data_IF_879800695717
#
_entry.id   IF_879800695717
#
_cell.length_a   1.000
_cell.length_b   1.000
_cell.length_c   1.000
_cell.angle_alpha   90.00
_cell.angle_beta   90.00
_cell.angle_gamma   90.00
#
_symmetry.space_group_name_H-M   'P 1'
#
loop_
_entity.id
_entity.type
_entity.pdbx_description
1 polymer ?
#
# COMPACT_ATOMS: atom_id res chain seq x y z
N UNK A 1 4.03 -44.28 30.95
CA UNK A 1 4.75 -44.22 29.63
C UNK A 1 3.48 -43.13 29.20
N UNK A 2 3.79 -41.47 29.16
CA UNK A 2 2.14 -41.02 28.48
C UNK A 2 3.08 -40.36 27.39
N UNK A 3 2.17 -41.03 26.44
CA UNK A 3 2.32 -41.02 24.91
C UNK A 3 1.61 -39.79 23.54
N UNK A 4 1.55 -38.96 24.76
CA UNK A 4 0.83 -37.52 23.65
C UNK A 4 1.67 -36.24 23.84
N UNK A 5 3.31 -36.87 23.06
CA UNK A 5 3.75 -35.76 22.59
C UNK A 5 2.98 -35.68 20.79
N UNK A 6 2.63 -34.35 20.36
CA UNK A 6 2.24 -34.37 19.55
C UNK A 6 2.95 -34.61 18.31
N UNK A 7 2.29 -35.60 17.42
CA UNK A 7 2.60 -35.93 16.34
C UNK A 7 3.11 -34.64 15.24
N UNK A 8 3.80 -34.12 15.18
CA UNK A 8 4.35 -32.57 14.02
C UNK A 8 4.84 -33.42 12.98
N UNK A 9 3.51 -33.71 11.78
CA UNK A 9 3.56 -33.86 10.54
C UNK A 9 4.75 -32.95 10.32
N UNK A 10 5.98 -32.97 9.64
CA UNK A 10 6.81 -32.08 8.70
C UNK A 10 6.46 -31.79 7.44
N UNK A 11 6.20 -30.69 7.35
CA UNK A 11 5.39 -29.76 5.92
C UNK A 11 6.87 -29.04 5.89
N UNK A 12 6.93 -29.02 4.51
CA UNK A 12 7.80 -27.60 3.99
C UNK A 12 6.84 -26.55 3.84
N UNK A 13 8.18 -25.40 4.17
CA UNK A 13 7.79 -24.19 4.14
C UNK A 13 6.94 -23.39 2.83
N UNK A 14 6.81 -23.95 2.01
CA UNK A 14 6.09 -24.12 0.69
C UNK A 14 4.57 -24.47 1.08
N UNK A 15 4.50 -25.22 1.25
CA UNK A 15 3.12 -25.95 1.74
C UNK A 15 2.24 -25.25 2.85
N UNK A 16 3.81 -24.86 4.46
CA UNK A 16 2.75 -23.83 5.24
C UNK A 16 2.29 -22.76 4.67
N UNK A 17 3.12 -22.41 3.67
CA UNK A 17 3.32 -21.20 2.80
C UNK A 17 1.55 -21.08 2.18
N UNK A 18 1.03 -22.06 1.09
CA UNK A 18 0.07 -22.66 0.95
C UNK A 18 -0.95 -22.61 1.00
N UNK A 19 -0.86 -23.32 2.85
CA UNK A 19 -1.62 -24.09 3.60
C UNK A 19 -2.32 -22.45 4.44
N UNK A 20 -1.29 -21.81 4.54
CA UNK A 20 -1.90 -20.72 5.31
C UNK A 20 -2.28 -19.87 4.59
N UNK A 21 -2.32 -19.64 3.06
CA UNK A 21 -3.03 -18.45 2.01
C UNK A 21 -2.31 -17.38 1.94
N UNK A 22 -1.17 -17.46 3.33
CA UNK A 22 -0.07 -16.01 4.05
C UNK A 22 -0.84 -14.82 4.17
N UNK A 23 -2.44 -14.44 4.55
CA UNK A 23 -3.13 -13.58 5.22
C UNK A 23 -2.47 -12.31 5.38
N UNK A 24 -1.34 -12.17 6.27
CA UNK A 24 -0.17 -11.56 6.34
C UNK A 24 0.54 -10.76 4.80
N UNK A 25 0.24 -11.51 3.79
CA UNK A 25 0.98 -10.86 2.33
C UNK A 25 -0.71 -10.17 1.57
N UNK A 26 -1.43 -9.72 2.40
CA UNK A 26 -2.69 -9.11 1.64
C UNK A 26 -2.91 -8.11 2.49
N UNK A 27 -3.45 -6.91 2.01
CA UNK A 27 -4.10 -5.77 2.46
C UNK A 27 -5.71 -5.48 2.08
N UNK A 28 -6.44 -5.53 2.92
CA UNK A 28 -7.74 -5.50 2.84
C UNK A 28 -7.63 -4.36 2.56
N UNK A 29 -8.44 -3.93 1.48
CA UNK A 29 -9.23 -2.77 0.89
C UNK A 29 -10.27 -1.64 1.74
N UNK A 30 -11.19 -2.55 2.25
CA UNK A 30 -12.15 -1.99 3.62
C UNK A 30 -13.14 -2.43 2.63
N UNK A 31 -13.33 -2.67 0.87
CA UNK A 31 -14.75 -3.11 0.42
C UNK A 31 -14.53 -4.44 0.18
N UNK A 32 -15.54 -5.30 0.66
CA UNK A 32 -15.38 -6.87 0.63
C UNK A 32 -15.97 -6.74 -0.61
N UNK A 33 -16.60 -6.61 -1.73
CA UNK A 33 -16.09 -6.27 -3.01
C UNK A 33 -15.18 -6.60 -3.99
N UNK A 34 -14.34 -5.24 -3.15
CA UNK A 34 -13.11 -5.10 -4.03
C UNK A 34 -11.88 -6.03 -3.95
N UNK A 35 -12.21 -6.73 -2.53
CA UNK A 35 -11.35 -7.52 -2.00
C UNK A 35 -11.32 -8.79 -2.06
N UNK A 36 -12.52 -9.21 -2.66
CA UNK A 36 -12.79 -10.74 -3.49
C UNK A 36 -12.28 -10.63 -4.89
N UNK A 37 -12.41 -9.40 -5.23
CA UNK A 37 -12.32 -9.60 -6.95
C UNK A 37 -10.38 -9.53 -6.80
N UNK A 38 -9.77 -8.97 -5.51
CA UNK A 38 -8.64 -9.01 -5.69
C UNK A 38 -7.66 -10.37 -5.08
N UNK A 39 -8.53 -11.37 -4.61
CA UNK A 39 -8.24 -12.63 -4.57
C UNK A 39 -7.92 -12.41 -2.77
N UNK A 40 -8.19 -11.77 -1.97
CA UNK A 40 -8.22 -11.23 -0.47
C UNK A 40 -7.83 -9.71 -0.29
N UNK A 41 -7.77 -9.23 -0.94
CA UNK A 41 -6.96 -7.70 -1.22
C UNK A 41 -5.65 -7.29 -1.86
N UNK A 42 -5.15 -6.30 -1.89
CA UNK A 42 -3.85 -5.67 -2.43
C UNK A 42 -2.63 -6.66 -1.77
N UNK A 43 -2.09 -7.13 -2.84
CA UNK A 43 -0.73 -8.20 -2.43
C UNK A 43 -0.05 -6.90 -2.16
N UNK A 44 0.56 -7.20 -0.87
CA UNK A 44 1.94 -6.63 -0.09
C UNK A 44 3.09 -7.31 -0.46
N UNK A 45 4.48 -6.38 -1.11
CA UNK A 45 5.56 -6.60 -2.21
C UNK A 45 4.65 -6.92 -3.75
N UNK A 46 3.76 -6.38 -3.69
CA UNK A 46 3.52 -5.83 -5.33
C UNK A 46 3.19 -4.62 -6.04
N UNK A 47 3.67 -4.49 -6.44
CA UNK A 47 2.77 -3.15 -7.74
C UNK A 47 0.99 -3.25 -8.42
N UNK A 48 0.08 -2.94 -7.50
CA UNK A 48 -0.62 -2.70 -8.24
C UNK A 48 -1.27 -1.46 -8.64
N UNK A 49 -2.03 -1.69 -10.29
CA UNK A 49 -2.71 -0.36 -10.46
C UNK A 49 -3.97 -0.30 -10.65
N UNK A 50 -4.79 1.01 -9.80
CA UNK A 50 -5.96 0.95 -10.81
C UNK A 50 -6.53 1.89 -11.40
N UNK A 51 -6.88 1.90 -12.34
CA UNK A 51 -7.25 2.46 -13.22
C UNK A 51 -8.76 3.16 -13.56
N UNK A 52 -9.69 4.40 -13.68
CA UNK A 52 -10.57 4.58 -14.17
C UNK A 52 -10.55 6.17 -14.01
N UNK A 53 -12.01 6.15 -14.68
CA UNK A 53 -12.71 8.06 -14.40
C UNK A 53 -12.36 8.80 -13.30
N UNK A 54 -12.50 10.12 -13.66
CA UNK A 54 -12.56 11.05 -12.74
C UNK A 54 -13.29 10.98 -11.97
N UNK A 55 -13.54 10.62 -10.00
CA UNK A 55 -13.98 10.70 -9.32
C UNK A 55 -14.69 9.23 -9.61
N UNK A 56 -13.99 8.00 -9.87
CA UNK A 56 -14.33 6.35 -9.55
C UNK A 56 -13.96 6.26 -8.54
N UNK A 57 -13.60 6.86 -7.44
CA UNK A 57 -13.42 6.36 -6.00
C UNK A 57 -11.32 5.94 -6.03
N UNK A 58 -10.95 6.21 -6.45
CA UNK A 58 -9.22 5.95 -6.78
C UNK A 58 -8.37 6.28 -5.80
N UNK A 59 -8.90 7.97 -5.55
CA UNK A 59 -8.43 8.55 -4.26
C UNK A 59 -9.05 8.30 -3.00
N UNK A 60 -9.90 7.41 -2.71
CA UNK A 60 -11.09 7.05 -2.00
C UNK A 60 -9.98 5.71 -1.63
N UNK A 61 -10.34 4.80 -2.31
CA UNK A 61 -9.04 3.50 -2.01
C UNK A 61 -7.98 3.99 -1.73
N UNK A 62 -7.44 4.56 -2.05
CA UNK A 62 -5.74 4.74 -1.82
C UNK A 62 -5.69 5.20 -0.12
N UNK A 63 -6.47 6.15 -0.12
CA UNK A 63 -6.65 6.65 1.10
C UNK A 63 -7.06 5.28 2.18
N UNK A 64 -7.86 4.48 1.91
CA UNK A 64 -8.83 3.52 2.29
C UNK A 64 -7.51 2.68 3.20
N UNK A 65 -6.92 2.20 2.17
CA UNK A 65 -5.60 1.71 2.02
C UNK A 65 -4.69 2.21 2.98
N UNK A 66 -4.57 3.39 3.12
CA UNK A 66 -3.29 3.98 4.30
C UNK A 66 -4.20 3.76 5.74
N UNK A 67 -5.40 3.88 5.77
CA UNK A 67 -6.16 3.68 6.75
C UNK A 67 -6.08 2.66 7.48
N UNK A 68 -6.17 1.23 6.43
CA UNK A 68 -6.22 0.16 6.93
C UNK A 68 -4.56 -0.24 7.49
N UNK A 69 -3.96 0.11 7.13
CA UNK A 69 -2.72 0.25 6.95
C UNK A 69 -1.90 0.38 8.42
N UNK A 70 -2.53 2.11 8.98
CA UNK A 70 -2.30 2.11 10.18
C UNK A 70 -2.86 1.56 11.06
N UNK A 71 -4.04 1.41 10.79
CA UNK A 71 -4.38 0.31 12.26
C UNK A 71 -3.54 -0.66 12.26
N UNK A 72 -3.90 -1.57 11.51
CA UNK A 72 -3.33 -2.77 11.30
C UNK A 72 -1.71 -3.09 11.82
N UNK A 73 -0.73 -1.96 11.43
CA UNK A 73 0.02 -1.99 11.73
C UNK A 73 1.22 -1.76 12.80
N UNK A 74 0.97 -2.83 13.86
CA UNK A 74 2.01 -3.16 15.03
C UNK A 74 3.48 -2.52 14.76
N UNK A 75 3.71 -2.20 13.90
CA UNK A 75 5.54 -1.75 13.73
C UNK A 75 6.19 -0.19 13.39
N UNK A 76 4.31 0.26 13.72
CA UNK A 76 4.56 2.08 13.33
C UNK A 76 5.30 2.39 12.30
N UNK A 77 5.42 1.39 11.00
CA UNK A 77 5.26 2.01 9.55
C UNK A 77 5.42 3.48 9.10
N UNK A 78 6.47 4.05 8.47
CA UNK A 78 5.74 5.35 7.63
C UNK A 78 5.10 4.92 6.49
N UNK A 79 4.17 6.16 6.07
CA UNK A 79 3.49 5.54 4.82
C UNK A 79 3.87 7.12 3.93
N UNK A 80 4.66 6.56 2.97
CA UNK A 80 4.69 8.04 1.41
C UNK A 80 3.75 7.97 0.88
N UNK A 81 2.64 9.12 0.94
CA UNK A 81 1.80 9.86 -0.29
C UNK A 81 2.29 10.38 -1.15
N UNK A 82 2.40 9.77 -2.56
CA UNK A 82 3.06 11.16 -3.44
C UNK A 82 1.62 11.64 -4.43
N UNK A 83 1.38 12.85 -4.09
CA UNK A 83 0.19 13.48 -4.06
C UNK A 83 0.46 14.97 -5.48
N UNK A 84 0.16 13.99 -6.98
CA UNK A 84 0.42 14.69 -7.69
C UNK A 84 -0.63 15.60 -8.74
N UNK A 85 -1.90 15.85 -7.79
CA UNK A 85 -2.98 16.56 -8.35
C UNK A 85 -3.15 17.81 -7.12
N UNK A 86 -2.72 17.62 -5.91
CA UNK A 86 -2.80 18.08 -5.07
C UNK A 86 -4.57 17.91 -4.01
N UNK A 87 -4.93 16.85 -4.15
CA UNK A 87 -5.88 16.07 -4.05
C UNK A 87 -6.08 15.22 -2.37
N UNK A 88 -4.91 14.98 -1.79
CA UNK A 88 -4.96 14.41 -0.39
C UNK A 88 -5.64 15.44 0.66
N UNK A 89 -6.36 14.98 1.16
CA UNK A 89 -6.95 15.46 2.75
C UNK A 89 -6.64 15.39 3.45
N UNK A 90 -5.80 15.53 4.63
CA UNK A 90 -5.99 14.71 6.05
C UNK A 90 -7.24 14.63 6.37
N UNK A 91 -8.52 15.34 6.51
CA UNK A 91 -9.04 15.94 7.18
C UNK A 91 -9.83 14.41 7.04
N UNK A 92 -9.88 14.12 5.48
CA UNK A 92 -10.56 12.85 5.22
C UNK A 92 -10.19 11.37 6.01
N UNK A 93 -8.39 11.45 5.64
CA UNK A 93 -7.85 10.65 6.26
C UNK A 93 -8.60 10.39 7.84
N UNK A 94 -8.19 11.23 8.71
CA UNK A 94 -9.25 11.05 10.21
C UNK A 94 -10.47 10.88 9.91
N UNK A 95 -11.16 11.12 9.47
CA UNK A 95 -12.44 10.79 9.19
C UNK A 95 -12.72 9.20 9.10
N UNK A 96 -11.82 8.59 7.67
CA UNK A 96 -11.82 7.30 8.11
C UNK A 96 -11.38 6.57 9.12
N UNK A 97 -10.15 7.44 9.91
CA UNK A 97 -9.67 6.36 11.09
C UNK A 97 -10.88 6.85 12.31
N UNK A 98 -11.28 7.62 12.30
CA UNK A 98 -12.61 7.54 13.56
C UNK A 98 -13.66 6.83 12.93
N UNK A 99 -14.00 6.68 11.79
CA UNK A 99 -15.14 6.01 11.14
C UNK A 99 -14.46 4.00 11.59
N UNK A 100 -12.91 3.64 11.46
CA UNK A 100 -12.56 2.31 11.99
C UNK A 100 -12.95 2.06 13.73
N UNK A 101 -13.05 2.83 14.63
CA UNK A 101 -13.06 2.91 15.80
C UNK A 101 -11.80 3.39 16.85
N UNK A 102 -11.26 4.37 15.71
CA UNK A 102 -9.73 5.29 16.10
C UNK A 102 -10.69 6.80 17.05
N UNK A 103 -11.37 6.14 18.15
CA UNK A 103 -11.97 7.45 18.81
C UNK A 103 -10.62 8.67 19.48
N UNK A 104 -9.39 8.12 20.15
CA UNK A 104 -8.52 8.82 20.73
C UNK A 104 -8.33 9.92 19.68
N UNK A 105 -8.40 10.93 20.35
CA UNK A 105 -7.54 12.32 19.36
C UNK A 105 -5.50 12.15 19.51
N UNK A 106 -5.00 11.33 20.67
CA UNK A 106 -3.81 11.09 20.18
C UNK A 106 -3.73 10.46 19.70
N UNK A 107 -4.19 9.11 19.51
CA UNK A 107 -3.62 8.26 18.95
C UNK A 107 -4.10 8.43 17.66
N UNK A 108 -5.15 8.94 17.07
CA UNK A 108 -5.14 9.25 15.66
C UNK A 108 -4.18 10.40 15.36
N UNK A 109 -3.49 11.13 15.76
CA UNK A 109 -2.46 12.41 15.71
C UNK A 109 -1.13 11.49 15.58
N UNK A 110 -0.82 10.48 16.28
CA UNK A 110 0.64 9.63 15.72
C UNK A 110 0.44 8.80 14.95
N UNK A 111 -0.89 8.48 14.56
CA UNK A 111 -1.31 7.37 12.92
C UNK A 111 -0.97 8.80 12.16
N UNK A 112 -1.43 9.42 11.88
CA UNK A 112 -1.51 10.92 10.61
C UNK A 112 0.30 11.00 11.03
N UNK A 113 0.68 11.32 11.93
CA UNK A 113 2.22 11.85 12.02
C UNK A 113 3.51 10.82 11.27
N UNK A 114 2.79 9.79 10.90
CA UNK A 114 3.71 8.59 9.89
C UNK A 114 3.30 8.78 8.72
N UNK A 115 2.15 9.87 8.30
CA UNK A 115 1.73 9.99 6.90
C UNK A 115 2.63 10.96 6.07
N UNK A 116 3.95 10.67 5.09
CA UNK A 116 4.49 11.64 4.75
C UNK A 116 3.84 12.16 3.35
N UNK A 117 3.57 13.33 3.13
CA UNK A 117 3.19 14.02 1.73
C UNK A 117 3.91 14.34 0.73
N UNK A 118 4.40 14.13 -0.33
CA UNK A 118 4.94 14.33 -1.07
C UNK A 118 4.73 15.21 -2.56
N UNK A 119 4.39 16.19 -2.87
CA UNK A 119 3.83 16.76 -3.80
C UNK A 119 4.77 16.38 -5.34
N UNK A 120 4.25 16.16 -6.51
CA UNK A 120 4.80 15.97 -7.55
C UNK A 120 4.86 17.04 -8.85
N UNK A 121 5.06 17.86 -9.26
CA UNK A 121 4.15 18.28 -10.40
C UNK A 121 4.36 18.23 -12.02
N UNK A 122 5.59 17.58 -11.66
CA UNK A 122 6.54 17.03 -12.96
C UNK A 122 7.15 15.95 -12.57
N UNK A 123 7.71 14.80 -13.84
CA UNK A 123 8.40 14.00 -13.97
C UNK A 123 9.69 13.85 -13.26
N UNK A 124 10.33 14.93 -13.14
CA UNK A 124 11.81 15.57 -12.48
C UNK A 124 11.26 15.69 -11.05
N UNK A 125 10.36 16.23 -10.66
CA UNK A 125 9.69 15.91 -9.28
C UNK A 125 9.52 14.74 -8.29
N UNK A 126 8.71 13.45 -9.32
CA UNK A 126 8.45 12.17 -9.18
C UNK A 126 9.63 11.52 -8.96
N UNK A 127 10.65 11.71 -10.19
CA UNK A 127 11.86 10.57 -10.17
C UNK A 127 13.02 11.45 -8.71
N UNK A 128 13.11 12.52 -8.25
CA UNK A 128 13.53 12.67 -7.23
C UNK A 128 12.99 12.32 -6.11
N UNK A 129 11.41 12.90 -5.83
CA UNK A 129 10.74 12.04 -4.49
C UNK A 129 11.35 10.36 -4.65
N UNK A 130 11.17 9.51 -5.41
CA UNK A 130 11.03 8.01 -6.00
C UNK A 130 12.75 7.87 -5.29
N UNK A 131 13.80 9.23 -5.72
CA UNK A 131 15.42 8.56 -5.26
C UNK A 131 15.51 8.80 -3.76
N UNK A 132 15.16 9.78 -3.36
CA UNK A 132 15.08 10.11 -1.74
C UNK A 132 14.19 8.81 -1.21
N UNK A 133 13.19 8.20 -1.63
CA UNK A 133 12.81 7.08 -0.43
C UNK A 133 13.62 6.21 -1.23
N UNK A 134 14.57 5.85 -2.29
CA UNK A 134 15.37 4.88 -2.20
C UNK A 134 16.46 5.04 -1.24
N UNK A 135 17.13 5.83 -0.95
CA UNK A 135 17.80 6.42 0.05
C UNK A 135 17.73 6.19 1.56
N UNK A 136 16.04 6.76 1.44
CA UNK A 136 15.58 6.39 2.97
C UNK A 136 15.55 5.06 3.40
N UNK A 137 15.45 4.13 2.36
CA UNK A 137 15.04 2.25 2.45
C UNK A 137 16.19 2.04 2.61
N UNK A 138 17.36 1.95 1.92
CA UNK A 138 19.03 1.62 2.29
C UNK A 138 19.36 2.57 3.41
N UNK A 139 19.26 3.24 4.37
CA UNK A 139 20.05 4.07 5.36
C UNK A 139 19.07 3.54 6.75
N UNK A 140 17.51 3.04 6.22
CA UNK A 140 16.69 2.72 7.75
C UNK A 140 16.15 1.24 8.04
N UNK A 141 17.25 0.27 8.64
CA UNK A 141 16.38 -0.80 8.83
C UNK A 141 14.77 -1.07 8.90
N UNK A 142 14.23 0.03 8.63
CA UNK A 142 13.16 0.24 9.20
C UNK A 142 11.80 0.26 7.93
N UNK A 143 10.80 -1.06 8.20
CA UNK A 143 9.43 -1.17 7.33
C UNK A 143 9.21 0.03 7.19
N UNK A 144 9.40 0.21 5.74
CA UNK A 144 8.51 1.55 5.59
C UNK A 144 7.83 0.72 3.86
N UNK A 145 6.29 1.23 4.74
CA UNK A 145 5.10 0.64 3.55
C UNK A 145 4.63 2.05 2.46
N UNK A 146 4.63 2.03 1.22
CA UNK A 146 4.90 3.25 0.44
C UNK A 146 3.33 2.69 0.03
N UNK A 147 2.52 3.60 -0.19
CA UNK A 147 1.60 3.85 -1.04
C UNK A 147 1.49 5.12 -1.85
N UNK A 148 1.73 4.44 -2.99
CA UNK A 148 1.54 5.66 -4.18
C UNK A 148 0.35 5.82 -4.68
N UNK A 149 -0.15 6.94 -4.98
CA UNK A 149 -1.24 7.47 -5.57
C UNK A 149 -0.63 8.43 -6.69
N UNK A 150 -0.54 8.17 -7.72
CA UNK A 150 -0.18 8.75 -8.90
C UNK A 150 -1.68 8.83 -10.03
N UNK A 151 -1.88 10.15 -9.61
CA UNK A 151 -2.88 10.53 -10.66
C UNK A 151 -2.03 11.33 -11.64
N UNK A 152 -2.52 10.12 -12.56
CA UNK A 152 -1.80 10.93 -14.25
C UNK A 152 -3.31 12.17 -14.50
N UNK A 153 -2.67 13.28 -14.58
CA UNK A 153 -3.14 14.22 -15.81
C UNK A 153 -1.88 15.04 -16.46
N UNK A 154 -1.02 14.38 -17.07
CA UNK A 154 0.44 14.43 -18.07
C UNK A 154 0.11 15.06 -19.74
N UNK A 155 -1.12 14.10 -19.91
CA UNK A 155 -1.32 14.04 -21.79
C UNK A 155 -2.51 14.94 -21.90
N UNK A 156 -2.79 15.99 -21.88
CA UNK A 156 -3.88 16.68 -22.80
C UNK A 156 -3.90 18.20 -22.81
N UNK A 157 -2.48 18.95 -22.54
CA UNK A 157 -1.98 20.12 -22.40
C UNK A 157 -1.34 20.38 -23.85
N UNK A 158 -1.53 20.14 -24.80
CA UNK A 158 -1.43 20.86 -26.72
C UNK A 158 -1.65 19.18 -27.85
N UNK A 159 -2.52 19.97 -28.08
CA UNK A 159 -2.47 19.93 -30.02
C UNK A 159 -4.00 20.69 -30.56
N UNK A 160 -3.97 21.22 -30.82
CA UNK A 160 -5.11 21.78 -32.04
C UNK A 160 -4.68 20.54 -33.12
N UNK A 161 -5.36 19.60 -33.01
CA UNK A 161 -5.77 18.78 -33.93
C UNK A 161 -6.76 18.52 -34.60
N UNK A 162 -7.86 18.66 -35.05
CA UNK A 162 -9.11 18.99 -36.00
C UNK A 162 -9.15 17.58 -36.38
N UNK A 163 -9.55 16.62 -35.79
CA UNK A 163 -10.31 15.33 -36.11
C UNK A 163 -10.62 14.10 -34.91
N UNK A 164 -12.07 14.25 -34.65
CA UNK A 164 -12.34 13.50 -33.61
C UNK A 164 -12.38 12.23 -33.49
N UNK A 165 -11.78 11.64 -32.87
CA UNK A 165 -11.63 10.07 -31.94
C UNK A 165 -11.30 10.61 -30.41
N UNK A 166 -12.40 9.74 -30.26
CA UNK A 166 -12.80 9.59 -28.01
C UNK A 166 -11.97 8.68 -28.04
N UNK A 167 -10.79 9.14 -27.23
CA UNK A 167 -9.82 8.72 -27.06
C UNK A 167 -10.45 9.00 -25.20
N UNK A 168 -10.85 7.98 -24.49
CA UNK A 168 -11.74 7.88 -22.94
C UNK A 168 -10.16 8.44 -21.95
N UNK A 169 -9.84 9.74 -21.79
CA UNK A 169 -8.78 10.28 -20.63
C UNK A 169 -8.98 9.79 -19.23
N UNK A 170 -8.25 8.43 -19.22
CA UNK A 170 -8.61 7.47 -17.92
C UNK A 170 -7.39 7.80 -17.55
N UNK A 171 -7.57 8.28 -15.87
CA UNK A 171 -6.94 8.30 -14.62
C UNK A 171 -6.55 7.30 -13.96
N UNK A 172 -5.11 7.29 -13.48
CA UNK A 172 -4.60 5.96 -12.92
C UNK A 172 -4.27 6.60 -11.56
N UNK A 173 -4.24 5.42 -10.43
CA UNK A 173 -3.56 5.34 -9.16
C UNK A 173 -2.91 4.17 -9.12
N UNK A 174 -1.75 4.29 -9.08
CA UNK A 174 -0.90 3.76 -8.95
C UNK A 174 -0.30 3.17 -7.30
N UNK A 175 -0.73 2.01 -6.72
CA UNK A 175 -0.41 1.46 -5.57
C UNK A 175 0.70 0.86 -5.41
N UNK A 176 1.76 0.92 -5.05
CA UNK A 176 2.86 0.01 -4.86
C UNK A 176 2.46 -0.25 -3.32
N UNK A 177 2.58 -1.54 -3.05
CA UNK A 177 3.46 -2.16 -1.79
C UNK A 177 4.73 -2.91 -1.34
N UNK A 178 5.73 -2.17 -1.16
CA UNK A 178 7.00 -2.41 -1.15
C UNK A 178 6.58 -3.00 0.38
N UNK A 179 7.39 -4.21 0.44
CA UNK A 179 7.70 -5.45 1.08
C UNK A 179 9.19 -5.83 0.88
N UNK A 180 10.11 -5.37 1.11
CA UNK A 180 11.95 -6.10 1.25
C UNK A 180 11.77 -6.68 2.29
N UNK A 181 11.63 -8.20 2.35
CA UNK A 181 12.32 -8.63 3.67
C UNK A 181 13.27 -9.82 3.33
N UNK A 182 14.53 -9.68 3.11
CA UNK A 182 15.40 -11.31 2.52
C UNK A 182 16.08 -11.04 4.37
N UNK A 183 15.14 -11.61 4.82
CA UNK A 183 16.03 -12.43 6.31
C UNK A 183 14.88 -13.15 6.99
N UNK A 184 14.08 -14.19 6.52
CA UNK A 184 13.27 -15.03 7.26
C UNK A 184 13.80 -16.30 6.64
N UNK A 185 14.51 -15.87 5.03
CA UNK A 185 15.26 -17.62 4.62
C UNK A 185 16.41 -17.89 5.47
N UNK A 186 16.65 -16.70 6.65
CA UNK A 186 18.35 -17.32 7.01
C UNK A 186 18.10 -17.61 8.54
N UNK A 187 16.47 -17.37 9.23
CA UNK A 187 16.39 -17.28 10.18
C UNK A 187 15.90 -19.32 10.18
N UNK A 188 14.97 -19.26 9.41
CA UNK A 188 14.31 -20.52 9.55
C UNK A 188 15.44 -21.51 8.85
N UNK A 189 16.11 -21.13 8.21
CA UNK A 189 17.64 -22.10 7.91
C UNK A 189 18.86 -22.49 8.99
N UNK A 190 18.70 -21.49 9.84
CA UNK A 190 19.01 -22.23 11.11
C UNK A 190 18.75 -21.91 12.38
N UNK A 191 17.45 -22.83 12.46
CA UNK A 191 16.73 -22.89 13.47
C UNK A 191 16.23 -24.78 13.01
N UNK A 192 16.32 -24.78 11.51
CA UNK A 192 16.60 -26.33 10.86
C UNK A 192 18.07 -27.34 10.51
N UNK A 193 19.19 -26.41 10.70
CA UNK A 193 20.08 -27.07 10.72
C UNK A 193 20.58 -27.01 12.10
#
# INVERSE_FOLDING_TARGET
MNDDDPEYDEETGLNLFLRLGAPWLVQKTGCPDVDTYLSGGVAKGKLTEFVGNIASGKTQLCLSLITNQLIDDEKEQKIVYIDTNGSFRSSRLLQMLKSRGIQDENIAKRMLERVFISRTYDEKDLRAVLSDIQVINYLTLFHTMYFFAVSENATERSRDDVAGRHLQSGKKCVVFTLRVRVSYLMTAWRTLN
#
